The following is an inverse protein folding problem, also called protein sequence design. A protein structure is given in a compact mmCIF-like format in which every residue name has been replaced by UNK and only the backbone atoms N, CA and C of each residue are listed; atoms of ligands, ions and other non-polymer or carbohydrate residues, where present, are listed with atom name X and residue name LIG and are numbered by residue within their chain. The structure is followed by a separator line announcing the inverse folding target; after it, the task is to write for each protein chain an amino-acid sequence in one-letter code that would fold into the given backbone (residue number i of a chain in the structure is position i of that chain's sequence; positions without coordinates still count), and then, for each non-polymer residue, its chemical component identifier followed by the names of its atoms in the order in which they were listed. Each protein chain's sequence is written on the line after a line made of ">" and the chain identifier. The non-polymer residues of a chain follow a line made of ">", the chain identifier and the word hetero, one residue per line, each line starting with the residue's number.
data_IF_318361157473
#
_entry.id   IF_318361157473
#
_cell.length_a   1.000
_cell.length_b   1.000
_cell.length_c   1.000
_cell.angle_alpha   90.00
_cell.angle_beta   90.00
_cell.angle_gamma   90.00
#
_symmetry.space_group_name_H-M   'P 1'
#
loop_
_entity.id
_entity.type
_entity.pdbx_description
1 polymer ?
#
# COMPACT_ATOMS: atom_id res chain seq x y z
N UNK A 1 11.11 8.47 2.62
CA UNK A 1 10.59 6.76 3.45
C UNK A 1 11.60 5.83 3.56
N UNK A 2 11.34 5.57 4.82
CA UNK A 2 12.71 4.35 5.64
C UNK A 2 11.58 3.10 5.24
N UNK A 3 12.14 1.91 5.19
CA UNK A 3 11.49 1.29 5.22
C UNK A 3 11.99 -0.30 5.10
N UNK A 4 11.72 -1.88 5.75
CA UNK A 4 12.54 -2.76 5.83
C UNK A 4 11.47 -3.96 5.63
N UNK A 5 11.88 -5.17 5.02
CA UNK A 5 11.44 -6.22 4.60
C UNK A 5 11.42 -7.04 6.00
N UNK A 6 10.39 -7.66 6.79
CA UNK A 6 10.32 -8.44 7.53
C UNK A 6 9.32 -9.86 7.17
N UNK A 7 10.23 -10.79 7.94
CA UNK A 7 10.09 -12.10 7.62
C UNK A 7 9.69 -12.58 6.15
N UNK A 8 11.01 -12.81 5.12
CA UNK A 8 11.15 -13.18 3.95
C UNK A 8 10.98 -14.07 3.49
N UNK A 9 10.60 -14.36 2.32
CA UNK A 9 9.83 -15.69 2.22
C UNK A 9 8.65 -15.78 2.07
N UNK A 10 7.91 -17.02 2.57
CA UNK A 10 6.19 -17.18 2.66
C UNK A 10 5.32 -16.05 2.88
N UNK A 11 5.50 -15.10 3.49
CA UNK A 11 4.91 -14.00 4.84
C UNK A 11 5.47 -13.28 4.78
N UNK A 12 6.56 -13.10 3.54
CA UNK A 12 6.82 -11.06 3.85
C UNK A 12 6.01 -10.34 4.26
N UNK A 13 6.70 -9.10 5.26
CA UNK A 13 6.08 -7.99 5.57
C UNK A 13 6.71 -6.48 5.31
N UNK A 14 6.07 -5.48 5.06
CA UNK A 14 6.96 -4.16 4.77
C UNK A 14 6.45 -3.78 6.04
N UNK A 15 7.53 -3.02 6.76
CA UNK A 15 7.81 -2.32 8.02
C UNK A 15 7.96 -1.11 7.71
N UNK A 16 7.48 0.61 7.08
CA UNK A 16 7.36 1.89 6.26
C UNK A 16 7.07 2.63 7.23
N UNK A 17 8.35 3.77 7.67
CA UNK A 17 8.40 5.29 8.33
C UNK A 17 7.94 6.20 7.53
N UNK A 18 6.43 6.71 7.54
CA UNK A 18 6.20 7.98 6.88
C UNK A 18 6.94 8.91 7.85
N UNK A 19 6.96 10.04 7.45
CA UNK A 19 7.32 11.29 7.77
C UNK A 19 6.40 12.33 7.53
N UNK A 20 5.72 13.05 8.33
CA UNK A 20 5.00 14.11 8.07
C UNK A 20 4.40 14.67 6.87
N UNK A 21 3.01 14.27 6.19
CA UNK A 21 2.49 14.60 5.26
C UNK A 21 3.21 13.39 3.98
N UNK A 22 3.70 12.65 4.46
CA UNK A 22 4.31 11.56 3.67
C UNK A 22 3.49 10.33 3.06
N UNK A 23 3.36 9.87 1.69
CA UNK A 23 2.00 9.37 1.69
C UNK A 23 2.95 7.79 0.88
N UNK A 24 2.16 6.43 1.26
CA UNK A 24 2.74 5.03 0.93
C UNK A 24 1.76 5.13 -0.15
N UNK A 25 1.41 4.49 -1.20
CA UNK A 25 0.33 3.84 -2.34
C UNK A 25 0.84 1.88 -1.79
N UNK A 26 -0.42 1.72 -1.60
CA UNK A 26 -0.03 0.21 -1.69
C UNK A 26 -1.86 -0.53 -2.32
N UNK A 27 -1.69 -1.90 -2.78
CA UNK A 27 -2.57 -2.95 -2.94
C UNK A 27 -3.89 -2.07 -1.76
N UNK A 28 -5.12 -2.06 -2.20
CA UNK A 28 -6.37 -2.55 -1.22
C UNK A 28 -6.32 -3.71 -0.95
N UNK A 29 -6.38 -3.92 1.02
CA UNK A 29 -6.41 -5.19 1.01
C UNK A 29 -5.09 -5.35 1.83
N UNK A 30 -3.75 -4.58 1.19
CA UNK A 30 -2.26 -4.79 1.47
C UNK A 30 -2.20 -4.57 3.23
N UNK A 31 -2.80 -3.31 3.71
CA UNK A 31 -2.63 -2.64 4.77
C UNK A 31 -2.90 -3.86 6.14
N UNK A 32 -1.70 -4.29 6.83
CA UNK A 32 -2.27 -4.78 8.18
C UNK A 32 -2.01 -4.14 9.31
N UNK A 33 -1.78 -3.12 9.44
CA UNK A 33 -1.54 -1.88 10.75
C UNK A 33 -1.27 -0.42 10.65
N UNK A 34 -1.27 0.51 11.03
CA UNK A 34 -0.92 1.77 11.11
C UNK A 34 -0.79 2.17 12.53
N UNK A 35 0.16 3.71 12.67
CA UNK A 35 -0.42 4.30 13.82
C UNK A 35 -1.41 5.12 13.53
N UNK A 36 -2.12 6.07 14.62
CA UNK A 36 -3.46 7.07 14.51
C UNK A 36 -3.23 7.87 13.86
N UNK A 37 -1.72 8.15 13.33
CA UNK A 37 -1.56 9.31 12.65
C UNK A 37 -1.22 9.28 11.60
N UNK A 38 -1.47 8.21 10.60
CA UNK A 38 -1.99 7.58 9.45
C UNK A 38 -3.20 7.57 8.95
N UNK A 39 -3.89 8.04 8.08
CA UNK A 39 -5.19 8.47 7.26
C UNK A 39 -5.44 7.57 5.83
N UNK A 40 -6.16 6.99 5.91
CA UNK A 40 -5.50 5.58 5.04
C UNK A 40 -7.48 6.59 3.78
N UNK A 41 -7.22 6.55 3.08
CA UNK A 41 -8.00 7.25 1.84
C UNK A 41 -7.96 6.25 0.56
N UNK A 42 -9.53 5.51 -0.31
CA UNK A 42 -9.82 4.86 -1.16
C UNK A 42 -9.61 5.09 -2.03
N UNK A 43 -8.61 5.80 -2.91
CA UNK A 43 -9.07 6.57 -4.25
C UNK A 43 -9.58 5.51 -5.50
N UNK A 44 -10.76 5.82 -5.53
CA UNK A 44 -11.61 5.65 -6.97
C UNK A 44 -11.39 6.74 -7.53
N UNK A 45 -10.29 7.15 -8.42
CA UNK A 45 -10.15 8.23 -9.21
C UNK A 45 -11.28 8.37 -10.66
N UNK A 46 -11.88 9.28 -10.22
CA UNK A 46 -13.29 9.49 -10.99
C UNK A 46 -13.37 9.54 -12.99
N UNK A 47 -12.01 9.03 -12.96
CA UNK A 47 -11.78 8.27 -14.64
C UNK A 47 -11.05 7.24 -14.66
N UNK A 48 -10.87 6.40 -13.25
CA UNK A 48 -10.32 5.09 -13.70
C UNK A 48 -11.35 4.17 -13.45
N UNK A 49 -12.73 4.77 -13.13
CA UNK A 49 -13.86 3.71 -13.36
C UNK A 49 -14.34 2.64 -14.36
N UNK A 50 -14.06 3.85 -15.94
CA UNK A 50 -13.81 3.18 -17.01
C UNK A 50 -13.17 2.34 -17.52
N UNK A 51 -11.55 2.61 -16.41
CA UNK A 51 -10.73 1.15 -16.75
C UNK A 51 -11.10 0.27 -15.61
N UNK A 52 -11.40 0.55 -14.87
CA UNK A 52 -11.90 -0.37 -13.79
C UNK A 52 -12.80 -1.77 -14.57
N UNK A 53 -13.94 -0.92 -15.35
CA UNK A 53 -14.77 -1.67 -15.90
C UNK A 53 -13.84 -2.44 -16.93
N UNK A 54 -13.04 -2.50 -17.16
CA UNK A 54 -12.13 -2.94 -18.27
C UNK A 54 -11.45 -4.40 -17.57
N UNK A 55 -10.54 -3.99 -16.33
CA UNK A 55 -9.63 -4.64 -15.16
C UNK A 55 -10.70 -5.78 -14.97
N UNK A 56 -11.81 -5.34 -14.35
CA UNK A 56 -12.77 -6.42 -13.80
C UNK A 56 -13.57 -7.20 -14.81
N UNK A 57 -13.59 -7.15 -16.08
CA UNK A 57 -13.76 -7.91 -17.01
C UNK A 57 -12.80 -8.69 -17.62
N UNK A 58 -11.72 -8.37 -17.41
CA UNK A 58 -10.02 -9.51 -17.31
C UNK A 58 -10.07 -9.88 -16.00
N UNK A 59 -10.27 -9.74 -15.35
CA UNK A 59 -10.35 -10.75 -13.75
C UNK A 59 -9.03 -9.79 -12.86
N UNK A 60 -8.79 -9.12 -13.19
CA UNK A 60 -7.99 -8.29 -12.54
C UNK A 60 -8.22 -6.87 -11.46
N UNK A 61 -7.88 -6.83 -9.91
CA UNK A 61 -9.23 -5.97 -9.30
C UNK A 61 -7.73 -5.00 -8.93
N UNK A 62 -7.22 -3.80 -9.86
CA UNK A 62 -6.35 -3.08 -9.57
C UNK A 62 -6.60 -1.59 -8.66
N UNK A 63 -6.73 -2.19 -8.19
CA UNK A 63 -7.42 -1.33 -6.32
C UNK A 63 -6.03 -0.73 -5.66
N UNK A 64 -6.09 0.46 -5.55
CA UNK A 64 -4.74 0.82 -4.83
C UNK A 64 -5.59 2.09 -3.41
N UNK A 65 -5.03 1.94 -2.22
CA UNK A 65 -5.48 2.95 -1.24
C UNK A 65 -4.00 3.55 -1.06
N UNK A 66 -3.96 4.84 -0.24
CA UNK A 66 -3.51 5.79 0.08
C UNK A 66 -3.25 5.95 1.50
N UNK A 67 -1.71 5.60 2.12
CA UNK A 67 -1.35 5.69 3.44
C UNK A 67 -0.74 6.90 3.16
N UNK A 68 -1.25 7.92 4.48
CA UNK A 68 -0.78 9.13 4.33
C UNK A 68 -0.13 9.65 5.94
N UNK A 69 0.68 9.62 6.28
CA UNK A 69 0.47 10.33 7.61
C UNK A 69 0.59 12.02 8.09
N UNK A 70 -0.66 12.57 8.79
CA UNK A 70 -0.94 13.42 9.01
C UNK A 70 0.01 14.57 9.10
N UNK A 71 0.01 15.06 10.23
CA UNK A 71 0.89 16.47 11.07
C UNK A 71 1.66 15.82 11.98
N UNK A 72 2.01 14.55 11.95
CA UNK A 72 2.94 13.74 12.61
C UNK A 72 3.75 13.08 12.27
N UNK A 73 5.07 12.23 12.33
CA UNK A 73 5.47 10.73 12.11
C UNK A 73 4.39 9.37 12.32
N UNK A 74 4.44 8.37 11.40
CA UNK A 74 3.47 7.24 11.37
C UNK A 74 4.43 5.70 10.88
N UNK A 75 3.85 5.10 11.54
CA UNK A 75 4.22 3.85 11.11
C UNK A 75 3.27 2.99 9.96
N UNK A 76 3.50 2.03 8.85
CA UNK A 76 2.27 1.35 8.42
C UNK A 76 3.03 -0.19 8.37
N UNK A 77 2.33 -1.12 8.56
CA UNK A 77 2.67 -2.23 8.03
C UNK A 77 2.04 -2.51 7.02
N UNK A 78 2.42 -3.27 5.86
CA UNK A 78 1.75 -3.69 4.62
C UNK A 78 2.23 -5.03 4.43
N UNK A 79 1.74 -6.01 3.85
CA UNK A 79 1.51 -7.63 3.32
C UNK A 79 1.04 -7.74 2.17
N UNK A 80 1.25 -8.82 1.18
CA UNK A 80 0.89 -8.90 -0.15
C UNK A 80 -0.32 -9.54 0.58
N UNK A 81 -1.47 -9.85 -0.24
CA UNK A 81 -2.93 -10.23 0.02
C UNK A 81 -2.57 -12.27 -0.61
N UNK A 82 -1.37 -12.80 -0.47
CA UNK A 82 -1.48 -13.73 -1.01
C UNK A 82 -0.03 -13.98 -0.44
N UNK A 83 -0.03 -15.41 -0.02
CA UNK A 83 0.81 -15.97 0.52
C UNK A 83 2.45 -15.55 -0.73
N UNK A 84 3.78 -15.33 -0.43
CA UNK A 84 4.81 -15.11 -1.01
C UNK A 84 5.59 -14.20 -0.42
N UNK A 85 6.58 -13.33 -1.16
CA UNK A 85 7.75 -12.87 -0.71
C UNK A 85 7.67 -11.16 -1.40
N UNK A 86 8.46 -10.25 -1.04
CA UNK A 86 8.65 -8.43 -1.58
C UNK A 86 10.04 -8.74 -1.86
N UNK A 87 9.82 -8.01 -3.31
CA UNK A 87 11.14 -7.27 -3.75
C UNK A 87 10.78 -6.12 -3.96
N UNK A 88 11.94 -5.96 -3.21
CA UNK A 88 12.03 -4.17 -3.32
C UNK A 88 12.67 -3.74 -5.12
N UNK A 89 12.66 -3.03 -5.95
CA UNK A 89 12.61 -2.35 -6.89
C UNK A 89 12.72 -0.97 -7.00
N UNK A 90 14.15 -0.36 -7.10
CA UNK A 90 14.46 1.02 -7.64
C UNK A 90 14.09 1.15 -8.81
N UNK A 91 13.30 2.39 -8.89
CA UNK A 91 12.48 3.24 -9.37
C UNK A 91 13.93 4.33 -10.07
N UNK A 92 14.37 4.12 -11.86
CA UNK A 92 15.10 4.87 -12.29
C UNK A 92 14.63 6.00 -12.61
#
# INVERSE_FOLDING_TARGET
>A
MNYEVLYPGSNALIHAELEPYEELKAESGALVSRTASVSVSGSLHGGLWRSMKRAFLGGESLFFQTLKADKGEGTVLVAPAVPGDVKILPLT
#
